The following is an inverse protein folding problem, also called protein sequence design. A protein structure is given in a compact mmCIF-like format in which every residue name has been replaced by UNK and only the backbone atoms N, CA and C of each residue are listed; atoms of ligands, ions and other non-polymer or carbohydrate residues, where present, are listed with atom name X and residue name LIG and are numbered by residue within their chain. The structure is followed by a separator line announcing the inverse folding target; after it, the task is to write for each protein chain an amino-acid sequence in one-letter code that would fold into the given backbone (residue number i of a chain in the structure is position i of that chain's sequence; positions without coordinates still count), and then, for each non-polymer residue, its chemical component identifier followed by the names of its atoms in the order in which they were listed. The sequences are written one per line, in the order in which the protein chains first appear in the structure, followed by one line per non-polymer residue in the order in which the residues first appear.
data_IF_654128688569
#
_entry.id   IF_654128688569
#
_cell.length_a   1.000
_cell.length_b   1.000
_cell.length_c   1.000
_cell.angle_alpha   90.00
_cell.angle_beta   90.00
_cell.angle_gamma   90.00
#
_symmetry.space_group_name_H-M   'P 1'
#
loop_
_entity.id
_entity.type
_entity.pdbx_description
1 polymer ?
#
# COMPACT_ATOMS: atom_id res chain seq x y z
N UNK A 1 4.14 0.33 1.56
CA UNK A 1 4.45 0.74 2.75
C UNK A 1 4.80 -0.89 3.68
N UNK A 2 3.44 -1.78 2.96
CA UNK A 2 3.73 -3.19 4.00
C UNK A 2 5.15 -3.51 3.73
N UNK A 3 6.36 -3.39 2.80
CA UNK A 3 7.46 -3.60 3.02
C UNK A 3 8.72 -2.88 3.64
N UNK A 4 7.66 -1.87 4.50
CA UNK A 4 8.74 -1.15 5.18
C UNK A 4 8.49 -0.99 6.62
N UNK A 5 6.98 -1.50 7.13
CA UNK A 5 6.72 -1.70 8.43
C UNK A 5 5.93 -3.20 8.18
N UNK A 6 6.44 -4.28 8.48
CA UNK A 6 6.16 -5.12 8.68
C UNK A 6 5.53 -5.42 10.02
N UNK A 7 4.54 -7.13 9.96
CA UNK A 7 3.16 -6.95 11.13
C UNK A 7 4.42 -7.66 12.19
N UNK A 8 4.14 -7.56 13.52
CA UNK A 8 5.43 -8.12 14.19
C UNK A 8 5.60 -9.89 14.34
N UNK A 9 5.11 -10.71 13.25
CA UNK A 9 5.77 -12.07 13.09
C UNK A 9 6.49 -12.28 12.40
N UNK A 10 7.02 -10.99 11.41
CA UNK A 10 8.64 -10.71 10.67
C UNK A 10 9.03 -9.79 11.44
N UNK A 11 9.60 -9.38 12.49
CA UNK A 11 9.90 -8.19 13.06
C UNK A 11 10.98 -7.99 14.18
N UNK A 12 12.40 -9.04 13.74
CA UNK A 12 13.09 -9.11 14.23
C UNK A 12 13.89 -7.88 13.23
N UNK A 13 14.45 -6.89 13.41
CA UNK A 13 15.39 -5.90 13.30
C UNK A 13 14.93 -4.60 12.65
N UNK A 14 13.98 -4.54 11.81
CA UNK A 14 13.57 -3.15 10.63
C UNK A 14 13.81 -2.16 11.41
N UNK A 15 14.79 -1.49 11.04
CA UNK A 15 14.92 0.00 12.14
C UNK A 15 13.79 1.13 11.26
N UNK A 16 13.66 1.18 9.97
CA UNK A 16 12.52 2.00 9.56
C UNK A 16 11.01 1.59 10.47
N UNK A 17 11.04 0.39 10.35
CA UNK A 17 9.63 -0.05 11.44
C UNK A 17 9.32 1.04 12.46
N UNK A 18 10.75 1.02 13.58
CA UNK A 18 10.49 1.80 14.56
C UNK A 18 10.38 3.12 14.57
N UNK A 19 11.01 3.34 13.65
CA UNK A 19 11.01 5.15 13.21
C UNK A 19 9.42 5.36 12.83
N UNK A 20 8.82 4.57 12.26
CA UNK A 20 7.95 4.93 11.37
C UNK A 20 6.86 4.89 12.68
N UNK A 21 6.72 4.10 13.39
CA UNK A 21 5.90 3.72 14.88
C UNK A 21 6.08 5.00 15.49
N UNK A 22 7.08 5.32 15.59
CA UNK A 22 7.82 6.76 16.64
C UNK A 22 7.15 8.27 16.13
N UNK A 23 7.53 7.98 14.33
CA UNK A 23 6.77 9.71 13.91
C UNK A 23 4.55 9.72 14.53
N UNK A 24 4.65 8.22 13.65
CA UNK A 24 2.57 7.76 13.96
C UNK A 24 2.70 8.51 15.20
N UNK A 25 3.22 8.06 16.57
CA UNK A 25 2.66 8.60 17.37
C UNK A 25 3.11 9.97 18.07
N UNK A 26 4.36 10.55 17.77
CA UNK A 26 5.09 11.62 18.39
C UNK A 26 4.84 12.92 17.28
N UNK A 27 4.39 12.57 16.28
CA UNK A 27 4.97 13.31 15.06
C UNK A 27 3.94 14.63 15.02
N UNK A 28 2.70 14.62 15.42
CA UNK A 28 2.03 15.82 16.04
C UNK A 28 2.72 16.50 16.64
N UNK A 29 2.96 16.04 17.55
CA UNK A 29 4.18 17.19 18.63
C UNK A 29 5.00 18.01 18.21
N UNK A 30 5.46 17.38 16.90
CA UNK A 30 6.40 18.13 15.92
C UNK A 30 6.05 18.55 14.99
N UNK A 31 4.97 18.97 14.66
CA UNK A 31 4.42 19.22 13.09
C UNK A 31 5.37 18.24 12.28
N UNK A 32 4.88 17.23 12.47
CA UNK A 32 4.77 16.20 11.17
C UNK A 32 4.55 14.93 10.80
N UNK A 33 3.84 15.09 9.38
CA UNK A 33 2.81 14.18 9.11
C UNK A 33 3.15 12.93 8.74
N UNK A 34 2.43 11.70 8.65
CA UNK A 34 3.02 10.40 7.88
C UNK A 34 1.68 10.32 7.29
N UNK A 35 2.18 9.57 5.95
CA UNK A 35 1.33 9.10 5.07
C UNK A 35 1.72 7.72 4.35
N UNK A 36 0.74 6.40 4.88
CA UNK A 36 0.64 5.44 4.99
C UNK A 36 -0.16 5.36 3.52
N UNK A 37 0.74 4.42 2.08
CA UNK A 37 -0.08 3.82 1.34
C UNK A 37 0.44 2.34 0.89
N UNK A 38 -0.57 1.46 0.68
CA UNK A 38 -0.19 0.11 1.19
C UNK A 38 -1.30 -0.91 0.21
N UNK A 39 -1.33 -1.32 -0.39
CA UNK A 39 -2.38 -2.88 -0.73
C UNK A 39 -2.49 -3.96 0.15
N UNK A 40 -1.54 -4.18 1.06
CA UNK A 40 -2.17 -5.16 1.82
C UNK A 40 -1.99 -4.15 3.86
N UNK A 41 -3.26 -3.82 4.07
CA UNK A 41 -3.07 -3.35 5.35
C UNK A 41 -3.01 -4.42 6.09
N UNK A 42 -3.28 -5.59 6.23
CA UNK A 42 -3.34 -6.63 7.21
C UNK A 42 -1.75 -6.84 7.26
N UNK A 43 -0.57 -6.54 6.86
CA UNK A 43 1.00 -6.68 6.86
C UNK A 43 1.20 -5.03 7.32
N UNK A 44 0.51 -4.34 7.89
CA UNK A 44 1.03 -3.10 8.78
C UNK A 44 1.17 -3.51 9.83
N UNK A 45 2.09 -2.93 11.33
CA UNK A 45 1.60 -2.85 12.33
C UNK A 45 0.54 -2.16 13.02
N UNK A 46 -0.64 -2.60 13.43
CA UNK A 46 -1.89 -2.43 14.03
C UNK A 46 -1.65 -1.02 14.68
N UNK A 47 -0.88 -0.53 15.44
CA UNK A 47 -0.56 0.28 16.15
C UNK A 47 0.45 1.42 15.66
N UNK A 48 0.89 1.58 14.50
CA UNK A 48 0.68 2.68 13.48
C UNK A 48 -0.72 2.95 12.60
N UNK A 49 -1.69 1.69 12.47
CA UNK A 49 -2.52 1.90 11.93
C UNK A 49 -3.85 2.68 12.37
N UNK A 50 -4.10 2.28 13.77
CA UNK A 50 -4.65 2.93 14.47
C UNK A 50 -4.17 4.48 14.87
N UNK A 51 -3.19 4.73 14.49
CA UNK A 51 -2.30 6.47 14.77
C UNK A 51 -3.00 7.05 13.53
N UNK A 52 -3.39 6.65 12.67
CA UNK A 52 -3.90 7.48 10.99
C UNK A 52 -4.79 7.90 11.48
N UNK A 53 -5.19 9.29 11.46
CA UNK A 53 -6.18 10.08 11.98
C UNK A 53 -7.28 10.11 10.64
N UNK A 54 -6.74 9.96 9.71
CA UNK A 54 -7.54 9.71 8.52
C UNK A 54 -6.93 8.16 7.74
N UNK A 55 -8.45 7.77 7.25
CA UNK A 55 -8.04 6.97 6.34
C UNK A 55 -8.81 6.64 5.07
N UNK A 56 -7.99 6.27 3.59
CA UNK A 56 -8.51 6.37 2.74
C UNK A 56 -8.41 5.01 1.96
N UNK A 57 -9.86 4.41 2.15
CA UNK A 57 -9.76 2.90 1.84
C UNK A 57 -10.67 2.77 -0.01
N UNK A 58 -9.55 2.07 -0.69
CA UNK A 58 -10.13 2.05 -1.62
C UNK A 58 -10.49 0.32 -1.32
N UNK A 59 -10.89 0.25 -3.01
CA UNK A 59 -11.45 -1.30 -2.92
C UNK A 59 -10.43 -2.53 -2.61
N UNK A 60 -11.01 -3.38 -1.59
CA UNK A 60 -10.42 -4.61 -0.76
C UNK A 60 -10.92 -5.90 -1.24
N UNK A 61 -10.64 -6.51 -1.47
CA UNK A 61 -11.34 -8.41 -1.73
C UNK A 61 -11.01 -8.85 -0.77
N UNK A 62 -9.55 -8.51 0.12
CA UNK A 62 -9.30 -9.51 0.99
C UNK A 62 -10.31 -9.44 2.53
N UNK A 63 -10.68 -10.50 2.97
CA UNK A 63 -11.30 -10.35 4.36
C UNK A 63 -10.55 -9.88 5.12
N UNK A 64 -9.05 -10.62 5.39
CA UNK A 64 -8.21 -9.45 6.42
C UNK A 64 -7.72 -8.67 6.54
N UNK A 65 -7.77 -8.37 4.97
CA UNK A 65 -7.68 -6.84 4.92
C UNK A 65 -8.26 -5.80 5.03
N UNK A 66 -9.68 -6.01 4.83
CA UNK A 66 -11.08 -5.08 5.07
C UNK A 66 -10.56 -5.48 6.67
N UNK A 67 -10.90 -6.56 7.85
CA UNK A 67 -11.03 -6.53 8.84
C UNK A 67 -10.36 -5.63 9.66
N UNK A 68 -9.02 -5.35 9.08
CA UNK A 68 -8.20 -4.72 9.55
C UNK A 68 -8.03 -3.46 9.48
N UNK A 69 -8.48 -2.46 8.06
CA UNK A 69 -8.98 -1.71 8.18
C UNK A 69 -10.16 -1.27 8.89
N UNK A 70 -11.23 -2.26 9.42
CA UNK A 70 -12.29 -2.14 10.19
C UNK A 70 -12.54 -2.02 11.23
N UNK A 71 -11.05 -2.56 11.84
CA UNK A 71 -10.27 -2.01 13.64
C UNK A 71 -9.84 -0.85 13.50
N UNK A 72 -9.42 0.18 12.69
CA UNK A 72 -8.72 0.88 12.30
C UNK A 72 -9.80 2.04 12.64
N UNK A 73 -11.10 2.28 11.77
CA UNK A 73 -12.20 3.08 11.17
C UNK A 73 -12.70 3.17 12.73
N UNK A 74 -13.17 4.57 13.00
CA UNK A 74 -14.12 5.28 13.52
C UNK A 74 -15.49 4.20 14.06
N UNK A 75 -16.03 4.28 15.06
CA UNK A 75 -17.57 3.12 15.05
C UNK A 75 -18.62 3.69 14.25
N UNK A 76 -18.53 4.87 13.75
CA UNK A 76 -19.53 5.54 13.00
C UNK A 76 -19.30 5.25 11.53
N UNK A 77 -18.05 4.83 11.41
CA UNK A 77 -18.00 4.25 9.77
C UNK A 77 -18.01 3.07 9.64
N UNK A 78 -18.62 2.17 10.48
CA UNK A 78 -18.87 1.16 9.90
C UNK A 78 -20.07 0.32 8.98
N UNK A 79 -21.01 1.36 9.09
CA UNK A 79 -21.67 1.07 7.67
C UNK A 79 -21.47 1.31 6.28
N UNK A 80 -20.09 2.06 6.26
CA UNK A 80 -19.67 1.84 5.25
C UNK A 80 -18.43 0.98 4.69
N UNK A 81 -17.91 -0.01 6.09
CA UNK A 81 -17.29 -0.98 5.59
C UNK A 81 -17.53 -2.75 5.40
N UNK A 82 -19.03 -2.28 4.92
CA UNK A 82 -19.51 -3.38 4.46
C UNK A 82 -19.32 -2.90 2.29
N UNK A 83 -19.48 -2.11 1.94
CA UNK A 83 -19.87 -1.32 0.48
C UNK A 83 -17.75 -1.08 0.35
N UNK A 84 -16.60 -1.80 1.16
CA UNK A 84 -16.01 -1.28 0.49
C UNK A 84 -15.18 -3.07 -0.52
N UNK A 85 -15.49 -3.61 -0.84
CA UNK A 85 -15.81 -4.85 -1.72
C UNK A 85 -16.50 -4.46 -3.05
N UNK A 86 -17.42 -3.68 -2.42
CA UNK A 86 -18.19 -3.39 -4.06
C UNK A 86 -18.07 -1.67 -4.32
N UNK A 87 -17.19 -0.87 -3.87
CA UNK A 87 -16.45 0.00 -3.96
C UNK A 87 -16.04 -0.39 -5.89
N UNK A 88 -16.05 0.53 -6.84
CA UNK A 88 -15.69 0.85 -8.09
C UNK A 88 -13.73 1.20 -8.26
N UNK A 89 -13.03 0.93 -9.33
CA UNK A 89 -11.90 1.68 -9.89
C UNK A 89 -12.89 2.98 -9.66
N UNK A 90 -11.62 3.69 -9.01
CA UNK A 90 -11.46 4.85 -8.80
C UNK A 90 -12.38 5.42 -7.77
N UNK A 91 -13.27 4.47 -6.83
CA UNK A 91 -13.66 4.67 -5.61
C UNK A 91 -13.21 4.53 -4.28
N UNK A 92 -13.55 5.37 -3.62
CA UNK A 92 -12.65 5.20 -2.09
C UNK A 92 -13.51 5.82 -0.79
N UNK A 93 -13.48 5.00 0.30
CA UNK A 93 -14.57 5.43 1.23
C UNK A 93 -13.09 6.23 2.43
N UNK A 94 -13.67 7.54 2.64
CA UNK A 94 -12.57 8.48 3.32
C UNK A 94 -13.65 8.50 4.67
N UNK A 95 -12.56 8.50 5.62
CA UNK A 95 -12.72 8.02 7.48
C UNK A 95 -12.06 9.11 8.16
N UNK A 96 -12.35 9.63 9.46
CA UNK A 96 -11.34 10.10 10.07
C UNK A 96 -11.28 11.61 10.48
N UNK A 97 -10.49 12.50 10.86
CA UNK A 97 -9.97 13.69 11.36
C UNK A 97 -10.19 14.86 10.05
N UNK A 98 -10.22 13.47 8.62
CA UNK A 98 -10.31 14.55 7.38
C UNK A 98 -11.54 14.89 7.59
N UNK A 99 -12.21 14.40 7.49
CA UNK A 99 -13.75 14.42 6.97
C UNK A 99 -14.53 14.33 8.04
N UNK A 100 -15.69 15.30 8.24
CA UNK A 100 -16.89 15.31 9.02
C UNK A 100 -17.58 14.03 9.10
N UNK A 101 -17.89 13.87 8.39
CA UNK A 101 -18.47 12.22 8.28
C UNK A 101 -18.19 11.26 7.46
N UNK A 102 -17.79 10.14 7.65
CA UNK A 102 -17.33 9.27 6.65
C UNK A 102 -18.06 9.28 4.79
N UNK A 103 -17.39 9.53 3.77
CA UNK A 103 -17.93 10.09 2.76
C UNK A 103 -17.32 8.68 1.87
N UNK A 104 -18.07 8.35 0.65
CA UNK A 104 -17.73 7.54 -0.47
C UNK A 104 -17.35 9.01 -1.56
N UNK A 105 -16.16 9.00 -2.05
CA UNK A 105 -15.83 9.31 -3.15
C UNK A 105 -15.47 8.67 -4.85
N UNK A 106 -15.32 9.77 -5.78
CA UNK A 106 -14.58 8.96 -7.06
C UNK A 106 -13.27 10.01 -7.30
N UNK A 107 -12.35 9.88 -7.53
CA UNK A 107 -11.72 10.04 -8.24
C UNK A 107 -11.45 10.44 -9.98
N UNK A 108 -11.15 12.02 -10.34
CA UNK A 108 -11.10 12.16 -11.18
C UNK A 108 -9.71 11.92 -12.11
N UNK A 109 -9.74 11.53 -13.62
CA UNK A 109 -8.71 11.15 -14.50
C UNK A 109 -7.78 11.77 -14.54
N UNK A 110 -6.14 12.05 -14.04
CA UNK A 110 -5.27 12.59 -14.46
C UNK A 110 -4.54 12.85 -15.64
N UNK A 111 -4.58 14.09 -16.71
CA UNK A 111 -4.15 14.08 -17.59
C UNK A 111 -3.23 13.09 -17.99
N UNK A 112 -3.28 13.17 -19.44
CA UNK A 112 -2.46 12.27 -19.91
C UNK A 112 -0.82 12.24 -19.34
N UNK A 113 -0.40 13.22 -19.64
CA UNK A 113 1.49 13.87 -19.52
C UNK A 113 1.64 13.56 -18.05
N UNK A 114 0.69 13.28 -16.89
CA UNK A 114 1.03 13.37 -15.65
C UNK A 114 0.43 11.92 -14.69
N UNK A 115 0.26 11.19 -15.51
CA UNK A 115 -0.22 9.45 -15.50
C UNK A 115 0.95 8.82 -14.94
N UNK A 116 1.48 8.03 -13.68
CA UNK A 116 2.40 7.71 -13.55
C UNK A 116 3.13 7.03 -14.93
N UNK A 117 3.78 5.93 -15.55
CA UNK A 117 4.57 5.69 -16.37
C UNK A 117 4.14 4.03 -15.82
N UNK A 118 3.00 3.71 -15.55
CA UNK A 118 2.49 1.97 -14.54
C UNK A 118 1.73 1.60 -15.60
N UNK A 119 1.80 1.48 -16.82
CA UNK A 119 0.73 0.48 -17.74
C UNK A 119 1.85 -0.31 -17.81
N UNK A 120 1.06 -1.79 -17.10
CA UNK A 120 1.50 -2.72 -17.28
C UNK A 120 1.83 -3.20 -18.50
N UNK A 121 3.25 -3.58 -18.28
CA UNK A 121 3.57 -4.27 -19.65
C UNK A 121 3.07 -5.27 -20.38
N UNK A 122 2.90 -5.49 -21.69
CA UNK A 122 2.13 -6.19 -22.72
C UNK A 122 2.99 -7.56 -22.18
N UNK A 123 2.53 -8.31 -21.41
CA UNK A 123 3.57 -9.71 -21.59
C UNK A 123 3.43 -10.49 -22.63
N UNK A 124 2.04 -10.69 -23.13
CA UNK A 124 2.05 -11.22 -24.84
C UNK A 124 2.93 -10.93 -25.62
N UNK A 125 3.00 -9.32 -25.91
CA UNK A 125 3.79 -9.23 -26.75
C UNK A 125 5.46 -9.15 -26.15
N UNK A 126 5.56 -9.09 -24.72
CA UNK A 126 6.95 -9.14 -24.36
C UNK A 126 7.49 -11.02 -24.66
N UNK A 127 6.63 -11.77 -24.49
CA UNK A 127 6.84 -13.34 -24.94
C UNK A 127 7.02 -13.86 -26.16
N UNK A 128 6.28 -12.77 -27.10
CA UNK A 128 6.33 -13.73 -28.96
C UNK A 128 7.40 -12.67 -29.29
N UNK A 129 8.00 -12.04 -28.66
CA UNK A 129 9.73 -11.47 -29.15
C UNK A 129 10.98 -12.61 -28.59
N UNK A 130 10.95 -13.68 -29.28
CA UNK A 130 12.34 -14.38 -28.87
C UNK A 130 13.25 -14.02 -29.59
N UNK A 131 14.61 -13.45 -28.68
CA UNK A 131 15.66 -12.84 -29.02
C UNK A 131 16.69 -12.63 -27.96
N UNK A 132 17.56 -12.93 -27.83
CA UNK A 132 18.70 -12.56 -27.41
C UNK A 132 18.79 -13.13 -25.68
N UNK A 133 18.52 -14.70 -25.85
CA UNK A 133 17.97 -15.78 -24.69
C UNK A 133 19.41 -16.31 -24.33
N UNK A 134 20.38 -16.70 -25.43
CA UNK A 134 21.75 -16.82 -24.92
C UNK A 134 22.70 -15.67 -24.51
N UNK A 135 22.78 -14.27 -24.91
CA UNK A 135 23.38 -13.41 -24.30
C UNK A 135 22.68 -13.21 -23.06
N UNK A 136 21.71 -13.06 -22.54
CA UNK A 136 20.39 -13.07 -21.42
C UNK A 136 21.53 -13.87 -20.31
N UNK A 137 21.32 -15.08 -21.19
CA UNK A 137 21.63 -16.86 -19.77
C UNK A 137 23.14 -16.70 -19.21
N UNK A 138 24.23 -16.03 -20.59
CA UNK A 138 25.05 -15.87 -20.52
C UNK A 138 25.54 -14.75 -19.51
N UNK A 139 25.03 -13.38 -19.50
CA UNK A 139 25.27 -12.09 -18.83
C UNK A 139 24.35 -12.29 -16.99
N UNK A 140 23.71 -13.81 -17.24
CA UNK A 140 22.91 -14.24 -15.61
C UNK A 140 24.10 -15.08 -15.15
N UNK A 141 24.84 -15.99 -16.26
CA UNK A 141 25.78 -17.04 -15.29
C UNK A 141 27.09 -15.94 -14.78
N UNK A 142 27.39 -15.33 -15.69
CA UNK A 142 28.62 -14.22 -15.46
C UNK A 142 28.47 -13.64 -13.89
N UNK A 143 27.04 -12.90 -13.88
CA UNK A 143 26.68 -12.17 -12.66
C UNK A 143 26.22 -13.22 -11.18
N UNK A 144 26.09 -14.15 -11.50
CA UNK A 144 25.91 -15.17 -10.58
C UNK A 144 26.88 -15.96 -10.23
N UNK A 145 28.34 -15.99 -11.36
CA UNK A 145 29.67 -16.19 -10.96
C UNK A 145 30.16 -14.80 -10.05
N UNK A 146 30.52 -13.82 -10.59
CA UNK A 146 30.43 -12.69 -9.88
C UNK A 146 29.98 -12.08 -8.16
N UNK A 147 29.05 -12.79 -7.98
CA UNK A 147 28.40 -12.09 -7.12
C UNK A 147 28.78 -13.47 -5.42
N UNK A 148 29.43 -14.63 -6.23
CA UNK A 148 30.06 -15.45 -5.22
C UNK A 148 31.59 -15.13 -4.39
N UNK A 149 31.94 -13.55 -4.26
CA UNK A 149 32.95 -13.56 -3.89
C UNK A 149 33.04 -12.26 -2.49
#
# INVERSE_FOLDING_TARGET
AHRYVPNEKNSDGSSVGRILSRIAKEGRKYGVSLGLITQRPSDLAEGVLSQCGTIISMRLNNDRDQAFVKAAMPEGARGFLDSIPALRNRECIICGEGVSIPIRVSFDELEEMKRPASADPSITELWSHSGGEEDMVLRTVQRWRAQGR
#
